data_IF_676228571903
#
_entry.id   IF_676228571903
#
_cell.length_a   1.000
_cell.length_b   1.000
_cell.length_c   1.000
_cell.angle_alpha   90.00
_cell.angle_beta   90.00
_cell.angle_gamma   90.00
#
_symmetry.space_group_name_H-M   'P 1'
#
loop_
_entity.id
_entity.type
_entity.pdbx_description
1 polymer ?
#
# COMPACT_ATOMS: atom_id res chain seq x y z
N UNK A 1 -6.64 23.12 -0.72
CA UNK A 1 -5.40 21.67 -1.27
C UNK A 1 -4.35 22.02 0.34
N UNK A 2 -4.09 23.12 1.00
CA UNK A 2 -2.70 23.04 1.98
C UNK A 2 -2.48 22.20 2.91
N UNK A 3 -4.00 21.58 3.10
CA UNK A 3 -4.14 20.39 4.15
C UNK A 3 -3.52 19.16 4.13
N UNK A 4 -3.79 18.85 3.00
CA UNK A 4 -3.46 17.24 2.27
C UNK A 4 -2.22 16.61 2.48
N UNK A 5 -1.08 17.82 2.09
CA UNK A 5 0.12 17.28 2.11
C UNK A 5 0.63 17.02 3.68
N UNK A 6 0.92 17.62 4.44
CA UNK A 6 0.81 17.49 6.30
C UNK A 6 0.13 15.82 6.52
N UNK A 7 -1.07 15.89 6.17
CA UNK A 7 -2.19 14.85 6.49
C UNK A 7 -1.80 13.20 5.79
N UNK A 8 -0.92 13.13 4.69
CA UNK A 8 -0.66 11.98 3.43
C UNK A 8 0.67 11.81 4.33
N UNK A 9 1.45 12.80 4.47
CA UNK A 9 3.05 12.18 5.51
C UNK A 9 3.14 12.18 6.95
N UNK A 10 1.68 12.04 7.14
CA UNK A 10 1.97 12.12 8.71
C UNK A 10 1.96 10.78 9.33
N UNK A 11 2.71 10.55 10.19
CA UNK A 11 3.66 9.39 10.72
C UNK A 11 2.35 7.99 10.89
N UNK A 12 1.47 8.83 11.45
CA UNK A 12 0.30 7.93 11.89
C UNK A 12 -0.72 6.66 10.74
N UNK A 13 -0.68 7.85 9.28
CA UNK A 13 -1.02 7.07 8.41
C UNK A 13 -0.34 6.84 7.44
N UNK A 14 1.29 6.81 7.41
CA UNK A 14 2.21 5.92 6.92
C UNK A 14 2.75 4.59 7.28
N UNK A 15 2.38 4.33 8.80
CA UNK A 15 3.05 3.33 9.66
C UNK A 15 1.32 2.41 9.16
N UNK A 16 0.00 3.06 9.14
CA UNK A 16 -0.68 2.25 9.01
C UNK A 16 -1.16 2.05 7.42
N UNK A 17 -0.43 2.64 7.02
CA UNK A 17 -1.03 1.89 5.15
C UNK A 17 0.65 1.01 4.96
N UNK A 18 1.76 1.41 5.61
CA UNK A 18 2.53 0.61 5.44
C UNK A 18 2.25 -0.82 5.62
N UNK A 19 1.79 -0.85 7.04
CA UNK A 19 1.24 -2.39 7.91
C UNK A 19 0.27 -3.27 6.46
N UNK A 20 -0.86 -2.11 6.57
CA UNK A 20 -1.67 -2.65 5.48
C UNK A 20 -1.47 -3.19 4.15
N UNK A 21 -0.21 -2.50 3.17
CA UNK A 21 0.64 -2.68 1.87
C UNK A 21 1.25 -4.13 2.40
N UNK A 22 2.43 -4.29 3.58
CA UNK A 22 2.61 -5.60 3.73
C UNK A 22 1.94 -6.54 3.71
N UNK A 23 0.88 -6.70 4.38
CA UNK A 23 -0.26 -7.64 4.54
C UNK A 23 -0.75 -8.33 2.99
N UNK A 24 -1.78 -7.10 2.52
CA UNK A 24 -2.34 -7.40 1.50
C UNK A 24 -1.28 -7.47 0.83
N UNK A 25 -0.33 -6.84 0.13
CA UNK A 25 0.50 -7.08 -0.46
C UNK A 25 1.54 -8.46 -0.97
N UNK A 26 1.35 -8.70 0.35
CA UNK A 26 2.62 -10.43 0.62
C UNK A 26 0.93 -11.19 0.07
N UNK A 27 -0.04 -11.05 0.52
CA UNK A 27 -1.15 -12.06 -0.17
C UNK A 27 -1.13 -11.70 -1.68
N UNK A 28 -1.35 -10.51 -1.93
CA UNK A 28 -1.33 -10.08 -3.56
C UNK A 28 -0.36 -10.81 -4.56
N UNK A 29 1.10 -11.18 -3.60
CA UNK A 29 1.92 -11.35 -4.26
C UNK A 29 2.12 -13.45 -4.39
N UNK A 30 1.40 -13.61 -3.56
CA UNK A 30 1.29 -15.06 -3.05
C UNK A 30 0.24 -15.71 -4.09
N UNK A 31 -0.70 -14.83 -4.91
CA UNK A 31 -2.23 -15.00 -5.41
C UNK A 31 -1.56 -14.84 -7.07
N UNK A 32 -0.93 -13.33 -7.29
CA UNK A 32 -0.37 -13.24 -9.26
C UNK A 32 1.15 -14.20 -9.50
N UNK A 33 1.70 -14.33 -8.57
CA UNK A 33 3.10 -14.92 -8.67
C UNK A 33 3.37 -16.03 -7.49
N UNK A 34 2.80 -16.16 -6.97
CA UNK A 34 3.33 -17.10 -5.87
C UNK A 34 3.81 -18.21 -6.54
N UNK A 35 3.42 -19.40 -7.35
CA UNK A 35 4.03 -19.94 -8.47
C UNK A 35 5.56 -19.75 -9.12
N UNK A 36 5.80 -18.07 -9.27
CA UNK A 36 6.95 -17.97 -9.76
C UNK A 36 8.13 -18.06 -9.00
N UNK A 37 7.41 -17.97 -7.72
CA UNK A 37 8.23 -17.30 -6.62
C UNK A 37 8.81 -18.80 -6.39
N UNK A 38 7.52 -19.79 -6.04
CA UNK A 38 8.23 -21.29 -5.55
C UNK A 38 9.29 -21.95 -6.25
N UNK A 39 8.76 -21.88 -7.68
CA UNK A 39 8.91 -22.72 -9.14
C UNK A 39 10.30 -22.30 -9.49
N UNK A 40 10.80 -21.19 -8.39
CA UNK A 40 12.37 -20.42 -9.29
C UNK A 40 11.85 -20.28 -10.88
N UNK A 41 10.91 -19.43 -10.92
CA UNK A 41 10.83 -19.10 -12.46
C UNK A 41 11.12 -17.59 -12.53
N UNK A 42 11.38 -17.19 -13.66
CA UNK A 42 11.41 -15.70 -13.69
C UNK A 42 10.80 -14.39 -13.04
N UNK A 43 10.85 -14.23 -11.82
CA UNK A 43 9.96 -12.62 -11.02
C UNK A 43 9.47 -11.83 -11.89
N UNK A 44 8.29 -11.44 -12.00
CA UNK A 44 8.12 -9.82 -12.45
C UNK A 44 8.14 -8.76 -11.42
N UNK A 45 9.41 -8.09 -11.17
CA UNK A 45 9.74 -7.53 -10.57
C UNK A 45 8.60 -6.01 -10.43
N UNK A 46 8.14 -5.64 -11.44
CA UNK A 46 7.00 -4.78 -11.55
C UNK A 46 5.69 -5.36 -11.10
N UNK A 47 5.44 -6.11 -11.20
CA UNK A 47 4.16 -6.80 -10.59
C UNK A 47 4.33 -7.23 -8.70
N UNK A 48 5.89 -7.36 -8.54
CA UNK A 48 6.30 -7.55 -7.06
C UNK A 48 5.93 -5.98 -6.91
N UNK A 49 6.45 -5.09 -7.11
CA UNK A 49 6.63 -3.98 -6.51
C UNK A 49 4.89 -3.23 -6.51
N UNK A 50 3.81 -3.45 -7.57
CA UNK A 50 3.08 -2.68 -7.76
C UNK A 50 2.04 -3.75 -6.39
N UNK A 51 2.30 -4.39 -6.32
CA UNK A 51 1.61 -5.51 -5.60
C UNK A 51 1.76 -5.16 -3.99
N UNK A 52 2.47 -4.47 -3.99
CA UNK A 52 2.81 -3.57 -2.22
C UNK A 52 2.51 -2.06 -2.59
N UNK A 53 3.06 -1.22 -3.91
CA UNK A 53 2.52 0.29 -3.62
C UNK A 53 1.33 0.07 -3.88
N UNK A 54 0.29 -0.58 -4.71
CA UNK A 54 -1.37 -0.41 -4.71
C UNK A 54 -1.63 -0.01 -3.13
N UNK A 55 -1.51 -1.27 -2.54
CA UNK A 55 -2.41 -1.38 -1.38
C UNK A 55 -1.75 0.39 -0.56
N UNK A 56 -0.50 0.30 -0.41
CA UNK A 56 -0.12 1.75 0.21
C UNK A 56 -0.51 3.07 -0.65
N UNK A 57 -0.55 2.92 -1.30
CA UNK A 57 -1.30 4.70 -2.01
C UNK A 57 -2.79 4.25 -1.41
N UNK A 58 -3.85 3.12 -1.50
CA UNK A 58 -4.99 3.24 -1.86
C UNK A 58 -5.64 3.33 -0.17
N UNK A 59 -4.57 2.57 0.85
CA UNK A 59 -5.22 3.39 2.52
C UNK A 59 -3.94 4.42 2.97
N UNK A 60 -3.57 5.10 2.18
CA UNK A 60 -2.56 6.01 2.30
C UNK A 60 -3.65 7.76 2.48
N UNK A 61 -4.35 7.32 1.21
CA UNK A 61 -5.75 8.37 0.56
C UNK A 61 -6.72 8.11 1.37
N UNK A 62 -7.19 7.02 1.82
CA UNK A 62 -8.63 6.61 2.50
C UNK A 62 -8.15 7.07 4.06
N UNK A 63 -7.20 7.14 4.64
CA UNK A 63 -7.16 7.40 5.99
C UNK A 63 -6.80 9.12 5.91
N UNK A 64 -5.79 9.60 5.02
CA UNK A 64 -6.01 11.10 5.13
C UNK A 64 -7.76 11.75 4.65
N UNK A 65 -7.83 10.76 3.57
CA UNK A 65 -9.39 11.39 3.27
C UNK A 65 -10.24 11.58 5.01
N UNK A 66 -10.46 10.80 5.55
CA UNK A 66 -11.28 10.25 6.65
C UNK A 66 -10.37 11.28 7.65
N UNK A 67 -9.36 11.64 7.84
CA UNK A 67 -8.59 12.44 8.85
C UNK A 67 -8.82 14.13 8.59
N UNK A 68 -8.75 14.58 6.82
CA UNK A 68 -9.35 15.66 6.78
C UNK A 68 -10.90 15.89 7.08
N UNK A 69 -11.60 14.68 6.48
CA UNK A 69 -13.19 15.10 7.20
C UNK A 69 -13.46 15.35 8.21
N UNK A 70 -12.66 14.21 9.30
CA UNK A 70 -13.17 14.87 10.65
C UNK A 70 -12.40 15.65 11.23
N UNK A 71 -11.78 16.36 10.70
CA UNK A 71 -10.89 17.85 10.95
C UNK A 71 -11.70 19.31 10.55
N UNK A 72 -13.05 19.03 10.04
CA UNK A 72 -13.78 20.15 9.09
C UNK A 72 -15.19 19.94 9.77
#
# INVERSE_FOLDING_TARGET
MRKWIPVLTSKAVATNALKIALVVGTVLNAINQGDAIVNSLDIEWGKLFLNYFVPYCVSSYSAAKIQIQNRA
#
